data_IF_962720208193
#
_entry.id   IF_962720208193
#
_cell.length_a   1.000
_cell.length_b   1.000
_cell.length_c   1.000
_cell.angle_alpha   90.00
_cell.angle_beta   90.00
_cell.angle_gamma   90.00
#
_symmetry.space_group_name_H-M   'P 1'
#
loop_
_entity.id
_entity.type
_entity.pdbx_description
1 polymer ?
#
# COMPACT_ATOMS: atom_id res chain seq x y z
N UNK A 1 -15.66 36.74 22.07
CA UNK A 1 -14.44 36.58 21.37
C UNK A 1 -13.72 34.93 22.09
N UNK A 2 -14.00 34.26 21.05
CA UNK A 2 -13.26 32.74 21.06
C UNK A 2 -12.25 33.28 20.09
N UNK A 3 -11.28 33.04 20.78
CA UNK A 3 -9.59 33.33 20.70
C UNK A 3 -9.46 31.69 19.53
N UNK A 4 -9.25 31.86 18.37
CA UNK A 4 -8.76 31.21 17.23
C UNK A 4 -7.51 30.68 17.46
N UNK A 5 -6.67 29.54 18.37
CA UNK A 5 -5.79 29.60 18.54
C UNK A 5 -4.88 28.90 17.07
N UNK A 6 -4.03 29.84 17.00
CA UNK A 6 -3.52 29.85 16.16
C UNK A 6 -2.52 29.09 16.14
N UNK A 7 -2.59 27.52 14.82
CA UNK A 7 -1.66 26.65 15.10
C UNK A 7 -0.70 27.05 14.30
N UNK A 8 0.24 26.41 15.17
CA UNK A 8 1.54 27.21 14.78
C UNK A 8 2.05 26.29 13.81
N UNK A 9 2.63 26.72 12.73
CA UNK A 9 3.11 25.95 11.21
C UNK A 9 3.98 25.17 11.31
N UNK A 10 4.27 24.32 12.74
CA UNK A 10 5.28 23.32 12.83
C UNK A 10 4.81 21.82 12.87
N UNK A 11 3.40 21.70 12.94
CA UNK A 11 3.05 20.37 13.47
C UNK A 11 2.89 19.69 12.28
N UNK A 12 2.91 18.66 12.16
CA UNK A 12 2.82 17.32 11.40
C UNK A 12 1.38 16.82 11.86
N UNK A 13 0.20 17.05 10.58
CA UNK A 13 -1.03 15.88 11.09
C UNK A 13 -1.38 15.43 10.06
N UNK A 14 -1.86 13.97 10.32
CA UNK A 14 -2.25 13.01 9.44
C UNK A 14 -3.41 11.99 9.88
N UNK A 15 -4.66 11.99 9.28
CA UNK A 15 -5.76 11.48 9.81
C UNK A 15 -6.06 9.90 8.80
N UNK A 16 -6.45 8.86 9.34
CA UNK A 16 -6.64 7.66 9.01
C UNK A 16 -8.09 7.32 9.55
N UNK A 17 -8.88 6.52 8.67
CA UNK A 17 -10.29 5.76 9.20
C UNK A 17 -9.87 4.61 9.21
N UNK A 18 -10.38 4.09 10.40
CA UNK A 18 -10.20 2.83 11.08
C UNK A 18 -10.97 2.00 11.68
N UNK A 19 -11.89 1.15 11.28
CA UNK A 19 -12.90 0.38 12.06
C UNK A 19 -14.17 1.46 12.63
N UNK A 20 -14.63 2.65 11.62
CA UNK A 20 -15.19 3.46 12.24
C UNK A 20 -15.08 4.37 12.97
N UNK A 21 -13.80 4.84 13.12
CA UNK A 21 -13.00 5.54 14.18
C UNK A 21 -11.90 6.63 13.08
N UNK A 22 -12.05 8.03 12.90
CA UNK A 22 -10.93 8.44 12.89
C UNK A 22 -9.51 8.59 13.56
N UNK A 23 -8.30 8.27 13.48
CA UNK A 23 -7.47 8.18 14.00
C UNK A 23 -6.23 9.54 13.60
N UNK A 24 -6.43 10.38 14.54
CA UNK A 24 -5.42 11.80 13.90
C UNK A 24 -3.83 11.72 14.31
N UNK A 25 -3.31 11.60 13.65
CA UNK A 25 -1.65 11.36 14.20
C UNK A 25 -1.22 12.80 14.36
N UNK A 26 -0.52 13.42 14.98
CA UNK A 26 0.13 14.40 15.31
C UNK A 26 1.91 14.31 15.63
N UNK A 27 2.49 15.04 14.98
CA UNK A 27 4.07 15.12 15.35
C UNK A 27 4.17 16.23 15.97
N UNK A 28 4.71 16.34 17.12
CA UNK A 28 5.27 17.54 17.93
C UNK A 28 6.41 17.40 18.08
N UNK A 29 7.28 18.95 17.76
CA UNK A 29 8.44 18.54 17.77
C UNK A 29 9.11 18.90 19.09
N UNK A 30 10.28 18.44 19.56
CA UNK A 30 10.54 19.04 20.96
C UNK A 30 11.55 19.74 20.35
N UNK A 31 11.31 21.45 21.71
CA UNK A 31 11.99 22.52 21.04
C UNK A 31 13.37 22.59 20.89
N UNK A 32 13.35 23.19 19.79
CA UNK A 32 14.77 23.40 19.29
C UNK A 32 15.87 24.92 19.32
N UNK A 33 15.02 25.56 19.91
CA UNK A 33 15.74 26.68 20.99
C UNK A 33 16.32 26.90 21.80
N UNK A 34 17.28 27.35 22.15
CA UNK A 34 18.52 27.39 23.53
C UNK A 34 17.91 27.62 24.25
N UNK A 35 18.24 26.69 25.33
CA UNK A 35 18.47 27.06 26.89
C UNK A 35 17.73 25.89 27.77
N UNK A 36 17.54 24.82 27.01
CA UNK A 36 16.74 23.76 27.77
C UNK A 36 17.25 22.16 27.40
N UNK A 37 16.89 21.18 28.23
CA UNK A 37 17.53 19.84 27.49
C UNK A 37 16.19 19.79 26.81
N UNK A 38 17.10 18.77 25.25
CA UNK A 38 16.27 18.63 23.94
C UNK A 38 14.96 17.94 24.39
N UNK A 39 13.74 18.42 24.42
CA UNK A 39 12.57 17.88 24.32
C UNK A 39 12.33 16.62 23.32
N UNK A 40 12.09 15.26 24.07
CA UNK A 40 12.32 14.08 23.34
C UNK A 40 10.61 14.70 22.18
N UNK A 41 10.72 14.77 20.97
CA UNK A 41 9.97 14.42 20.06
C UNK A 41 8.59 13.37 20.54
N UNK A 42 7.76 13.42 20.10
CA UNK A 42 6.60 12.80 20.60
C UNK A 42 5.43 12.58 19.85
N UNK A 43 4.87 11.72 18.87
CA UNK A 43 3.62 11.11 18.52
C UNK A 43 2.68 11.29 19.15
N UNK A 44 1.85 11.52 19.12
CA UNK A 44 0.59 11.37 19.24
C UNK A 44 -0.63 10.49 18.64
N UNK A 45 -1.40 10.15 18.86
CA UNK A 45 -2.87 9.69 18.23
C UNK A 45 -3.90 9.88 19.06
N UNK A 46 -4.47 10.53 18.24
CA UNK A 46 -6.43 10.84 19.15
C UNK A 46 -7.52 9.71 18.73
N UNK A 47 -8.21 9.54 19.05
CA UNK A 47 -8.90 8.57 18.09
C UNK A 47 -10.48 8.99 18.46
N UNK A 48 -11.03 9.62 17.48
CA UNK A 48 -12.41 10.82 17.39
C UNK A 48 -13.03 9.65 16.48
N UNK A 49 -14.34 9.71 17.41
CA UNK A 49 -15.65 8.92 16.80
C UNK A 49 -16.57 9.77 16.59
N UNK A 50 -17.75 10.12 15.51
CA UNK A 50 -18.72 10.64 15.64
C UNK A 50 -19.93 10.61 16.92
N UNK A 51 -20.23 11.28 17.28
CA UNK A 51 -21.21 11.41 17.99
C UNK A 51 -22.68 11.84 17.57
N UNK A 52 -23.52 10.96 17.58
CA UNK A 52 -24.87 11.64 16.58
C UNK A 52 -25.51 12.92 17.70
N UNK A 53 -25.92 12.36 18.62
CA UNK A 53 -25.77 13.78 19.46
C UNK A 53 -25.24 15.32 19.83
N UNK A 54 -24.42 14.91 19.84
CA UNK A 54 -23.43 16.65 19.08
C UNK A 54 -23.49 16.76 17.84
N UNK A 55 -23.29 15.98 17.16
CA UNK A 55 -23.31 15.97 15.80
C UNK A 55 -21.90 16.27 15.03
N UNK A 56 -20.82 16.07 16.07
CA UNK A 56 -19.19 16.28 16.22
C UNK A 56 -19.05 14.67 16.62
N UNK A 57 -17.24 14.65 15.72
CA UNK A 57 -16.14 14.24 16.45
C UNK A 57 -16.14 14.59 17.84
N UNK A 58 -15.84 13.25 18.29
CA UNK A 58 -15.44 13.72 20.07
C UNK A 58 -14.46 12.65 19.99
N UNK A 59 -13.56 13.03 20.72
CA UNK A 59 -12.25 11.66 21.29
C UNK A 59 -12.44 10.88 22.17
N UNK A 60 -12.53 9.78 22.01
CA UNK A 60 -12.70 8.79 22.85
C UNK A 60 -11.39 8.32 23.30
N UNK A 61 -10.25 8.45 22.94
CA UNK A 61 -9.01 7.91 23.40
C UNK A 61 -7.62 8.79 22.53
N UNK A 62 -7.03 8.71 23.58
CA UNK A 62 -5.47 8.99 23.30
C UNK A 62 -3.94 8.10 23.51
N UNK A 63 -3.27 8.30 22.79
CA UNK A 63 -2.44 7.32 22.91
C UNK A 63 -0.45 8.33 22.26
N UNK A 64 0.15 8.22 22.46
CA UNK A 64 1.70 8.87 22.49
C UNK A 64 2.83 7.48 22.32
N UNK A 65 3.75 7.98 21.52
CA UNK A 65 5.02 7.37 21.30
C UNK A 65 6.53 8.39 21.28
N UNK A 66 6.81 7.86 22.39
CA UNK A 66 8.39 9.07 22.31
C UNK A 66 9.47 8.62 21.41
N UNK A 67 9.54 8.94 20.58
CA UNK A 67 11.12 8.66 19.82
C UNK A 67 12.26 9.57 20.53
N UNK A 68 13.18 8.41 21.21
CA UNK A 68 14.54 8.75 21.29
C UNK A 68 15.25 8.79 20.35
N UNK A 69 14.96 9.92 19.41
CA UNK A 69 16.09 10.76 18.35
C UNK A 69 16.54 12.02 18.89
N UNK A 70 17.39 11.77 19.64
CA UNK A 70 18.01 13.54 19.95
C UNK A 70 18.69 14.29 18.59
N UNK A 71 18.06 15.89 18.84
CA UNK A 71 18.83 16.40 17.67
C UNK A 71 18.84 15.77 15.62
N UNK A 72 17.15 14.86 15.54
CA UNK A 72 16.91 14.34 14.62
C UNK A 72 15.42 15.37 14.05
N UNK A 73 15.58 16.11 12.64
CA UNK A 73 14.07 16.02 11.89
C UNK A 73 13.64 15.24 11.81
N UNK A 74 12.24 15.30 12.52
CA UNK A 74 11.22 14.02 12.29
C UNK A 74 10.37 14.55 11.35
N UNK A 75 9.42 13.76 10.32
CA UNK A 75 8.63 13.74 9.21
C UNK A 75 8.05 12.41 9.22
N UNK A 76 6.16 13.03 9.61
CA UNK A 76 5.65 11.81 8.62
C UNK A 76 5.54 11.68 7.57
N UNK A 77 6.02 10.39 6.78
CA UNK A 77 6.13 10.28 5.64
C UNK A 77 4.34 9.75 5.17
N UNK A 78 3.63 8.56 5.83
CA UNK A 78 2.71 8.10 5.36
C UNK A 78 1.84 7.18 6.30
N UNK A 79 0.89 7.38 6.47
CA UNK A 79 -0.13 5.85 7.40
C UNK A 79 -1.44 5.41 6.39
N UNK A 80 -1.37 4.41 6.70
CA UNK A 80 -2.43 3.58 6.13
C UNK A 80 -3.07 2.37 6.98
N UNK A 81 -3.70 1.25 6.30
CA UNK A 81 -3.47 -0.14 7.67
C UNK A 81 -3.01 -1.38 6.38
N UNK A 82 -2.17 -1.88 7.20
CA UNK A 82 -1.72 -3.41 6.71
C UNK A 82 -2.07 -4.59 7.49
N UNK A 83 -2.14 -5.93 7.28
CA UNK A 83 -2.33 -6.79 7.88
C UNK A 83 -0.49 -7.19 8.76
N UNK A 84 -0.71 -7.43 9.59
CA UNK A 84 0.16 -7.71 10.55
C UNK A 84 0.39 -9.70 10.79
N UNK A 85 1.38 -10.35 9.38
CA UNK A 85 1.63 -11.44 9.29
C UNK A 85 1.34 -12.40 10.20
N UNK A 86 2.29 -12.03 11.66
CA UNK A 86 1.79 -12.56 12.79
C UNK A 86 0.31 -12.83 13.38
N UNK A 87 -0.52 -12.05 13.56
CA UNK A 87 -1.99 -12.01 13.82
C UNK A 87 -3.15 -12.23 12.25
N UNK A 88 -2.46 -11.62 11.51
CA UNK A 88 -3.54 -11.84 10.29
C UNK A 88 -4.56 -10.32 10.39
N UNK A 89 -4.37 -9.51 11.32
CA UNK A 89 -5.04 -8.49 11.71
C UNK A 89 -4.63 -7.55 10.78
N UNK A 90 -5.80 -6.95 10.34
CA UNK A 90 -5.19 -5.59 10.15
C UNK A 90 -5.21 -3.87 11.10
N UNK A 91 -4.12 -3.79 11.00
CA UNK A 91 -3.43 -2.64 12.25
C UNK A 91 -3.15 -1.26 11.37
N UNK A 92 -3.88 -0.48 11.76
CA UNK A 92 -3.15 0.97 11.30
C UNK A 92 -1.79 0.92 11.67
N UNK A 93 -0.83 1.48 10.70
CA UNK A 93 0.24 1.82 10.69
C UNK A 93 0.77 3.55 10.69
N UNK A 94 1.99 4.15 11.08
CA UNK A 94 2.34 5.31 10.37
C UNK A 94 4.04 5.11 10.24
N UNK A 95 4.79 5.62 9.61
CA UNK A 95 5.89 5.52 8.71
C UNK A 95 6.37 7.42 9.17
N UNK A 96 7.22 6.94 10.02
CA UNK A 96 7.93 8.25 10.52
C UNK A 96 9.32 8.06 10.02
N UNK A 97 10.11 9.53 9.10
CA UNK A 97 11.44 9.67 8.56
C UNK A 97 12.13 10.29 9.61
N UNK A 98 13.66 10.24 10.15
CA UNK A 98 14.24 11.02 11.07
C UNK A 98 15.81 11.43 9.90
N UNK A 99 16.02 12.54 10.37
CA UNK A 99 16.78 12.86 9.37
C UNK A 99 18.04 13.49 10.65
N UNK A 100 18.96 12.98 10.15
CA UNK A 100 20.70 13.73 10.95
C UNK A 100 21.24 14.64 9.99
N UNK A 101 21.83 15.71 10.65
CA UNK A 101 22.81 16.02 9.52
C UNK A 101 23.86 15.56 8.98
N UNK A 102 23.77 14.22 9.13
CA UNK A 102 24.75 13.44 8.24
C UNK A 102 24.53 12.51 6.66
N UNK A 103 23.23 13.17 5.97
CA UNK A 103 23.03 12.58 5.05
C UNK A 103 22.36 11.44 5.04
N UNK A 104 22.21 10.48 6.43
CA UNK A 104 21.79 9.24 6.43
C UNK A 104 20.26 9.16 7.21
N UNK A 105 19.43 8.80 6.44
CA UNK A 105 17.90 8.79 6.69
C UNK A 105 17.47 7.68 7.35
N UNK A 106 16.66 7.61 8.29
CA UNK A 106 16.08 6.47 9.29
C UNK A 106 14.82 6.81 9.17
N UNK A 107 14.46 5.31 9.00
CA UNK A 107 12.24 5.41 9.15
C UNK A 107 12.62 4.75 9.91
N UNK A 108 11.19 4.62 10.46
CA UNK A 108 10.60 3.91 11.30
C UNK A 108 8.93 3.13 10.71
N UNK A 109 8.89 2.25 10.77
CA UNK A 109 7.28 1.52 10.90
C UNK A 109 6.59 1.25 11.95
N UNK A 110 5.94 2.05 12.76
CA UNK A 110 4.71 1.96 14.19
C UNK A 110 3.48 1.49 13.51
N UNK A 111 2.98 0.57 13.86
CA UNK A 111 1.95 -0.36 14.13
C UNK A 111 1.32 0.69 15.80
N UNK A 112 0.06 0.55 15.65
CA UNK A 112 -0.97 1.48 16.42
C UNK A 112 -1.61 0.14 16.82
N UNK A 113 -1.24 -0.64 18.25
CA UNK A 113 -2.29 -1.20 18.29
C UNK A 113 -3.81 -1.09 19.06
N UNK A 114 -4.87 -1.97 19.42
CA UNK A 114 -6.49 -1.37 19.70
C UNK A 114 -6.13 -0.62 21.36
N UNK A 115 -5.15 -0.85 22.13
CA UNK A 115 -4.55 -0.14 23.35
C UNK A 115 -3.79 1.16 23.30
N UNK A 116 -3.68 1.85 22.12
CA UNK A 116 -3.49 2.59 21.42
C UNK A 116 -1.74 2.67 21.76
N UNK A 117 -1.35 1.57 21.68
CA UNK A 117 0.03 1.65 22.10
C UNK A 117 0.54 1.51 20.80
N UNK A 118 1.90 2.24 20.79
CA UNK A 118 2.57 1.83 19.10
C UNK A 118 3.92 0.73 19.35
N UNK A 119 3.93 -0.15 18.25
CA UNK A 119 4.71 -0.95 18.28
C UNK A 119 5.62 -0.63 17.26
N UNK A 120 6.85 -0.97 17.55
CA UNK A 120 8.38 -0.50 16.39
C UNK A 120 7.80 -1.31 15.56
N UNK A 121 7.70 -1.41 14.91
CA UNK A 121 7.48 -2.72 13.68
C UNK A 121 8.47 -3.28 12.45
N UNK A 122 9.63 -1.76 12.02
CA UNK A 122 10.71 -1.88 11.15
C UNK A 122 11.39 -0.28 11.88
N UNK A 123 12.22 -0.89 11.60
CA UNK A 123 13.89 0.25 11.46
C UNK A 123 14.76 0.03 10.69
N UNK A 124 14.87 1.12 9.58
CA UNK A 124 16.39 0.82 8.78
C UNK A 124 16.69 2.28 8.48
N UNK A 125 17.89 2.03 7.88
CA UNK A 125 18.44 3.27 7.36
C UNK A 125 18.93 3.40 6.00
N UNK A 126 18.89 4.53 5.53
CA UNK A 126 19.40 4.97 3.63
C UNK A 126 19.94 5.85 3.49
N UNK A 127 21.21 5.56 2.54
CA UNK A 127 21.57 7.01 1.96
C UNK A 127 21.38 8.18 1.14
N UNK A 128 19.99 7.96 1.19
CA UNK A 128 19.29 8.50 0.04
C UNK A 128 17.76 8.87 1.08
N UNK A 129 16.85 9.89 0.61
CA UNK A 129 15.41 10.34 1.02
C UNK A 129 14.53 8.85 0.10
N UNK A 130 13.68 8.93 0.67
CA UNK A 130 12.78 8.38 0.29
C UNK A 130 11.49 8.91 -0.55
N UNK A 131 11.88 8.84 -1.74
CA UNK A 131 10.83 10.11 -2.67
C UNK A 131 9.55 9.45 -2.49
N UNK A 132 8.40 9.89 -3.31
CA UNK A 132 6.93 9.94 -3.97
C UNK A 132 7.36 8.43 -4.71
N UNK A 133 6.26 7.59 -4.51
CA UNK A 133 6.21 5.68 -4.85
C UNK A 133 6.72 5.16 -3.45
N UNK A 134 6.31 5.54 -2.33
CA UNK A 134 6.47 4.05 -1.15
C UNK A 134 5.04 3.41 -1.08
N UNK A 135 5.72 2.27 -0.87
CA UNK A 135 4.48 1.49 -0.86
C UNK A 135 4.71 0.52 0.56
N UNK A 136 3.36 0.09 1.21
CA UNK A 136 3.39 -0.78 2.28
C UNK A 136 2.82 -1.46 1.67
N UNK A 137 3.14 -2.89 2.16
CA UNK A 137 1.59 -4.19 1.45
C UNK A 137 1.62 -4.94 2.63
N UNK A 138 0.93 -5.95 2.49
CA UNK A 138 0.19 -6.48 3.99
C UNK A 138 2.03 -7.52 4.16
N UNK A 139 2.01 -7.81 5.34
CA UNK A 139 3.47 -8.58 5.89
C UNK A 139 4.27 -7.95 6.77
N UNK A 140 4.09 -6.36 7.57
CA UNK A 140 4.31 -5.63 6.37
C UNK A 140 5.52 -5.59 4.94
N UNK A 141 5.42 -4.91 3.92
CA UNK A 141 6.46 -5.10 3.16
C UNK A 141 6.55 -3.89 2.50
N UNK A 142 7.48 -3.43 2.80
CA UNK A 142 8.09 -1.81 2.41
C UNK A 142 9.17 -1.82 1.15
N UNK A 143 8.23 -1.41 -0.16
CA UNK A 143 8.27 -1.36 -1.21
C UNK A 143 8.57 0.04 -1.72
N UNK A 144 9.78 0.54 -2.24
CA UNK A 144 9.78 2.39 -3.00
C UNK A 144 11.17 1.68 -4.48
N UNK A 145 10.73 2.57 -5.16
CA UNK A 145 11.75 2.63 -6.48
C UNK A 145 12.57 3.83 -6.26
N UNK A 146 13.92 3.22 -6.81
CA UNK A 146 15.33 4.32 -6.64
C UNK A 146 15.72 4.07 -8.15
N UNK A 147 16.69 5.15 -9.31
CA UNK A 147 17.53 5.15 -10.03
C UNK A 147 16.67 3.97 -11.12
N UNK A 148 15.64 3.69 -11.15
CA UNK A 148 14.83 2.78 -11.62
C UNK A 148 15.04 1.25 -10.69
N UNK A 149 15.35 0.90 -10.01
CA UNK A 149 15.51 0.00 -9.01
C UNK A 149 14.37 -0.24 -8.00
N UNK A 150 13.24 -1.44 -7.96
CA UNK A 150 12.99 -1.37 -6.74
C UNK A 150 13.52 -2.31 -5.35
N UNK A 151 13.41 -1.10 -4.67
CA UNK A 151 13.95 -2.00 -3.19
C UNK A 151 12.83 -2.24 -2.35
N UNK A 152 13.27 -3.17 -1.60
CA UNK A 152 12.18 -3.40 -0.89
C UNK A 152 12.98 -4.01 1.14
N UNK A 153 12.06 -4.13 2.00
CA UNK A 153 12.47 -4.20 3.51
C UNK A 153 11.26 -5.26 4.33
N UNK A 154 11.30 -6.36 4.70
CA UNK A 154 10.32 -6.34 5.89
C UNK A 154 10.88 -6.84 7.18
N UNK A 155 9.84 -6.97 8.12
CA UNK A 155 10.42 -7.39 9.35
C UNK A 155 10.90 -8.70 9.36
N UNK A 156 10.82 -9.69 8.19
CA UNK A 156 11.21 -10.99 7.97
C UNK A 156 12.79 -10.75 7.77
N UNK A 157 13.21 -10.31 6.74
CA UNK A 157 14.63 -10.13 6.07
C UNK A 157 15.20 -8.92 6.96
N UNK A 158 14.84 -8.10 7.68
CA UNK A 158 15.38 -6.91 8.71
C UNK A 158 16.28 -6.18 7.79
N UNK A 159 16.51 -6.39 6.67
CA UNK A 159 17.59 -5.64 5.84
C UNK A 159 16.98 -5.48 4.45
N UNK A 160 17.46 -4.21 4.13
CA UNK A 160 17.67 -3.59 2.58
C UNK A 160 17.62 -4.68 1.50
N UNK A 161 17.05 -4.74 0.65
CA UNK A 161 17.39 -6.12 -0.40
C UNK A 161 16.77 -5.26 -1.73
N UNK A 162 17.46 -5.91 -2.87
CA UNK A 162 16.65 -5.05 -4.43
C UNK A 162 15.63 -6.54 -5.09
N UNK A 163 14.91 -6.02 -5.72
CA UNK A 163 14.49 -6.92 -6.74
C UNK A 163 14.97 -6.84 -7.99
N UNK A 164 15.33 -8.18 -8.15
CA UNK A 164 16.15 -9.05 -9.53
C UNK A 164 15.60 -8.52 -10.90
N UNK A 165 14.41 -8.34 -10.55
CA UNK A 165 13.07 -8.33 -12.02
C UNK A 165 13.35 -6.90 -12.15
N UNK A 166 13.19 -6.15 -13.28
CA UNK A 166 13.29 -4.54 -13.83
C UNK A 166 11.50 -4.91 -13.74
N UNK A 167 10.98 -4.47 -12.76
CA UNK A 167 9.36 -3.88 -12.62
C UNK A 167 9.27 -2.84 -13.28
N UNK A 168 8.11 -2.46 -14.30
CA UNK A 168 7.83 -0.83 -14.49
C UNK A 168 6.69 -0.34 -13.39
N UNK A 169 5.87 -1.26 -12.96
CA UNK A 169 5.04 -1.29 -11.89
C UNK A 169 5.00 -2.27 -10.74
N UNK A 170 4.84 -2.60 -9.56
CA UNK A 170 4.69 -3.58 -8.86
C UNK A 170 2.83 -3.71 -8.47
N UNK A 171 2.24 -4.44 -8.99
CA UNK A 171 0.54 -4.23 -8.33
C UNK A 171 0.22 -4.75 -7.14
N UNK A 172 0.61 -5.60 -6.72
CA UNK A 172 0.71 -6.49 -5.69
C UNK A 172 1.55 -6.95 -4.79
N UNK A 173 1.72 -7.28 -3.23
CA UNK A 173 2.45 -8.24 -2.54
C UNK A 173 2.17 -8.60 -1.42
N UNK A 174 2.51 -10.32 -0.93
CA UNK A 174 1.67 -10.65 -0.02
C UNK A 174 2.33 -12.10 0.30
N UNK A 175 2.30 -12.44 1.42
CA UNK A 175 2.68 -13.56 1.76
C UNK A 175 2.03 -15.30 1.52
N UNK A 176 2.60 -16.13 0.89
CA UNK A 176 2.29 -17.77 0.74
C UNK A 176 2.17 -18.17 1.06
N UNK A 177 2.01 -19.17 2.11
CA UNK A 177 2.36 -20.07 3.07
C UNK A 177 3.06 -21.36 1.95
N UNK A 178 4.29 -21.66 2.54
CA UNK A 178 5.65 -22.40 2.08
C UNK A 178 6.31 -21.94 0.41
N UNK A 179 5.63 -20.39 0.49
CA UNK A 179 6.44 -19.62 -0.97
C UNK A 179 7.07 -18.39 -0.25
N UNK A 180 6.60 -17.90 0.61
CA UNK A 180 6.78 -16.88 1.60
C UNK A 180 7.07 -15.35 0.42
N UNK A 181 6.95 -14.18 0.58
CA UNK A 181 6.56 -13.34 0.11
C UNK A 181 6.94 -13.20 -1.56
N UNK A 182 5.27 -12.69 -2.11
CA UNK A 182 5.42 -12.91 -3.81
C UNK A 182 5.03 -11.76 -3.94
N UNK A 183 5.96 -10.92 -5.43
CA UNK A 183 5.36 -9.80 -6.09
C UNK A 183 4.40 -10.50 -7.21
N UNK A 184 3.95 -9.82 -7.12
CA UNK A 184 3.03 -9.18 -9.30
C UNK A 184 2.96 -7.55 -9.27
N UNK A 185 3.80 -7.58 -10.74
CA UNK A 185 3.95 -6.55 -11.34
C UNK A 185 3.81 -6.77 -12.49
N UNK A 186 3.77 -5.80 -13.48
CA UNK A 186 4.61 -5.74 -14.36
C UNK A 186 5.58 -5.19 -14.97
N UNK A 187 6.53 -6.01 -16.03
CA UNK A 187 7.57 -6.07 -16.35
C UNK A 187 8.13 -4.76 -17.40
N UNK A 188 9.26 -3.96 -16.88
CA UNK A 188 9.98 -3.13 -17.69
C UNK A 188 9.94 -4.00 -19.21
N UNK A 189 9.14 -3.99 -20.60
CA UNK A 189 9.42 -4.61 -21.87
C UNK A 189 10.47 -3.54 -22.27
N UNK A 190 11.82 -4.48 -22.19
CA UNK A 190 12.85 -3.89 -23.39
C UNK A 190 11.98 -4.16 -24.80
N UNK A 191 12.08 -3.21 -25.47
CA UNK A 191 11.84 -3.47 -26.62
C UNK A 191 13.30 -4.48 -27.37
N UNK A 192 12.85 -5.39 -27.92
CA UNK A 192 14.28 -5.61 -28.48
C UNK A 192 14.66 -4.41 -29.79
N UNK A 193 15.67 -3.78 -29.31
CA UNK A 193 16.58 -3.32 -30.17
C UNK A 193 17.12 -4.62 -31.53
N UNK A 194 16.91 -4.14 -32.60
CA UNK A 194 17.06 -5.07 -33.19
C UNK A 194 18.54 -5.73 -33.47
N UNK A 195 18.65 -6.86 -33.04
CA UNK A 195 20.43 -7.46 -34.02
C UNK A 195 20.64 -7.50 -32.11
N UNK A 196 20.36 -9.13 -31.80
CA UNK A 196 21.05 -10.66 -32.54
C UNK A 196 19.92 -11.36 -31.33
N UNK A 197 19.97 -12.94 -32.38
CA UNK A 197 19.72 -13.72 -31.77
C UNK A 197 20.58 -14.37 -30.72
N UNK A 198 20.25 -14.93 -29.88
CA UNK A 198 20.82 -16.21 -28.90
C UNK A 198 19.27 -17.15 -29.42
N UNK A 199 19.75 -18.45 -29.96
CA UNK A 199 19.11 -19.66 -29.81
C UNK A 199 18.37 -19.84 -28.06
N UNK A 200 17.19 -19.61 -28.49
CA UNK A 200 16.30 -19.86 -27.27
C UNK A 200 15.21 -20.31 -27.58
N UNK A 201 15.23 -22.15 -26.95
CA UNK A 201 13.96 -22.78 -27.32
C UNK A 201 12.52 -22.01 -27.12
N UNK A 202 11.68 -22.77 -27.72
CA UNK A 202 10.11 -22.57 -28.07
C UNK A 202 9.74 -22.46 -26.99
N UNK A 203 9.74 -22.74 -25.38
CA UNK A 203 9.11 -22.29 -24.03
C UNK A 203 9.65 -21.07 -23.81
N UNK A 204 10.75 -20.25 -24.06
CA UNK A 204 10.90 -19.08 -23.83
C UNK A 204 10.18 -18.29 -24.79
N UNK A 205 10.02 -18.01 -25.75
CA UNK A 205 8.88 -17.83 -25.97
C UNK A 205 7.52 -16.88 -25.50
N UNK A 206 7.19 -17.55 -24.40
CA UNK A 206 6.11 -17.52 -23.49
C UNK A 206 6.09 -16.54 -22.83
N UNK A 207 7.42 -16.85 -22.29
CA UNK A 207 7.56 -16.05 -20.71
C UNK A 207 7.88 -14.28 -21.49
N UNK A 208 8.00 -14.29 -22.84
CA UNK A 208 8.35 -12.56 -22.88
C UNK A 208 6.89 -12.07 -23.69
N UNK A 209 6.09 -12.88 -23.78
CA UNK A 209 4.93 -12.12 -24.46
C UNK A 209 3.52 -11.46 -23.03
N UNK A 210 4.11 -11.71 -21.91
CA UNK A 210 3.37 -11.48 -21.18
C UNK A 210 3.69 -10.19 -20.44
N UNK A 211 3.01 -9.33 -20.22
CA UNK A 211 3.14 -7.69 -19.72
C UNK A 211 3.70 -8.11 -17.80
N UNK A 212 2.98 -9.14 -17.55
CA UNK A 212 3.07 -9.03 -15.79
C UNK A 212 3.96 -10.24 -15.79
N UNK A 213 4.45 -10.65 -14.05
CA UNK A 213 5.49 -11.31 -13.95
C UNK A 213 4.56 -11.51 -12.41
N UNK A 214 4.86 -12.86 -11.72
CA UNK A 214 5.39 -13.15 -10.52
C UNK A 214 6.29 -13.26 -9.93
N UNK A 215 6.74 -12.81 -9.12
CA UNK A 215 8.20 -12.86 -8.50
C UNK A 215 8.61 -13.40 -7.01
N UNK A 216 8.99 -14.40 -6.64
CA UNK A 216 9.32 -15.18 -5.06
C UNK A 216 10.34 -14.32 -4.85
N UNK A 217 10.54 -13.19 -3.67
CA UNK A 217 11.21 -12.70 -3.23
C UNK A 217 12.50 -13.46 -2.34
N UNK A 218 12.08 -15.14 -2.06
CA UNK A 218 12.63 -15.66 -0.88
C UNK A 218 13.70 -16.24 -1.80
N UNK A 219 12.91 -16.57 -2.92
CA UNK A 219 13.76 -17.67 -3.62
C UNK A 219 14.75 -17.10 -5.29
N UNK A 220 14.12 -15.70 -5.27
CA UNK A 220 14.61 -14.82 -6.16
C UNK A 220 14.53 -15.54 -7.79
N UNK A 221 12.88 -16.24 -7.60
CA UNK A 221 12.76 -16.63 -8.66
C UNK A 221 11.20 -16.06 -9.37
N UNK A 222 11.27 -15.88 -10.47
CA UNK A 222 10.32 -15.41 -11.71
C UNK A 222 9.74 -16.53 -12.27
N UNK A 223 8.46 -16.78 -11.97
CA UNK A 223 7.36 -17.71 -12.69
C UNK A 223 6.24 -16.67 -14.02
N UNK A 224 5.91 -17.39 -14.61
CA UNK A 224 5.34 -16.93 -16.22
C UNK A 224 3.63 -16.30 -15.46
N UNK A 225 2.95 -15.85 -15.39
CA UNK A 225 1.67 -14.97 -15.36
C UNK A 225 0.69 -15.66 -16.04
N UNK A 226 1.08 -16.10 -17.49
CA UNK A 226 0.15 -16.35 -18.46
C UNK A 226 -0.95 -16.97 -17.70
N UNK A 227 -0.69 -18.17 -16.87
CA UNK A 227 -2.01 -18.72 -15.75
C UNK A 227 -2.67 -18.11 -14.84
N UNK A 228 -2.61 -16.49 -14.53
CA UNK A 228 -3.01 -16.14 -13.92
C UNK A 228 -3.69 -14.43 -14.46
N UNK A 229 -3.07 -13.88 -15.18
CA UNK A 229 -3.64 -12.88 -16.16
C UNK A 229 -2.97 -13.53 -17.68
N UNK A 230 -4.09 -13.73 -18.56
CA UNK A 230 -4.16 -14.04 -19.90
C UNK A 230 -3.41 -12.67 -21.07
N UNK A 231 -2.92 -13.13 -21.76
CA UNK A 231 -2.10 -12.05 -22.70
C UNK A 231 -2.82 -11.13 -22.87
N UNK A 232 -3.99 -11.41 -23.14
CA UNK A 232 -5.39 -10.54 -24.05
C UNK A 232 -5.45 -9.49 -23.29
N UNK A 233 -5.51 -9.40 -22.02
CA UNK A 233 -5.38 -8.32 -21.07
C UNK A 233 -4.02 -8.15 -20.31
N UNK A 234 -3.04 -8.21 -20.26
CA UNK A 234 -2.03 -7.58 -20.10
C UNK A 234 -1.57 -6.49 -20.22
N UNK A 235 -2.40 -6.25 -21.57
CA UNK A 235 -1.95 -4.46 -21.85
C UNK A 235 -2.60 -3.59 -21.82
N UNK A 236 -3.86 -4.27 -21.17
CA UNK A 236 -5.30 -3.32 -20.71
C UNK A 236 -5.32 -3.21 -18.94
N UNK A 237 -4.89 -4.09 -18.42
CA UNK A 237 -4.72 -3.87 -16.86
C UNK A 237 -4.22 -2.64 -16.40
N UNK A 238 -4.37 -1.97 -15.61
CA UNK A 238 -4.49 -0.89 -15.12
C UNK A 238 -4.39 -0.78 -13.23
N UNK A 239 -4.94 -2.05 -12.80
CA UNK A 239 -4.61 -2.07 -11.73
C UNK A 239 -5.49 -3.25 -11.22
N UNK A 240 -4.35 -4.59 -10.37
CA UNK A 240 -5.05 -5.50 -9.48
C UNK A 240 -5.12 -5.35 -8.15
N UNK A 241 -6.30 -6.07 -7.48
CA UNK A 241 -6.12 -6.90 -6.20
C UNK A 241 -6.73 -8.16 -5.83
N UNK A 242 -5.58 -8.96 -5.48
CA UNK A 242 -5.97 -10.40 -5.11
C UNK A 242 -6.50 -10.52 -4.56
N UNK A 243 -7.88 -11.62 -4.28
CA UNK A 243 -9.15 -12.20 -3.08
C UNK A 243 -8.14 -13.19 -2.54
N UNK A 244 -7.46 -14.00 -3.45
CA UNK A 244 -7.41 -15.34 -2.52
C UNK A 244 -5.91 -15.72 -3.65
N UNK A 245 -5.27 -16.83 -2.13
CA UNK A 245 -4.25 -17.15 -3.16
C UNK A 245 -4.15 -18.61 -3.06
N UNK A 246 -3.57 -19.55 -3.57
CA UNK A 246 -3.38 -20.76 -2.93
C UNK A 246 -1.89 -21.74 -3.88
N UNK A 247 -1.32 -22.32 -3.27
CA UNK A 247 -0.12 -23.26 -3.81
C UNK A 247 -0.57 -25.11 -3.86
N UNK A 248 -0.88 -24.96 -4.96
CA UNK A 248 -1.17 -26.77 -5.26
C UNK A 248 -1.02 -27.25 -6.00
N UNK A 249 -0.36 -28.48 -5.55
CA UNK A 249 0.21 -29.61 -7.24
C UNK A 249 1.47 -28.60 -8.01
N UNK A 250 2.25 -27.76 -6.79
CA UNK A 250 3.51 -27.13 -7.73
C UNK A 250 2.92 -25.75 -8.32
N UNK A 251 2.18 -25.54 -8.31
CA UNK A 251 1.47 -24.33 -9.18
C UNK A 251 0.20 -23.31 -7.94
N UNK A 252 0.99 -21.90 -8.49
CA UNK A 252 0.67 -20.72 -7.57
C UNK A 252 -0.80 -20.43 -8.30
N UNK A 253 -2.12 -20.29 -7.90
CA UNK A 253 -3.52 -20.43 -8.20
C UNK A 253 -3.98 -19.20 -7.76
N UNK A 254 -4.50 -18.08 -8.09
CA UNK A 254 -4.64 -16.60 -7.77
C UNK A 254 -6.21 -16.48 -8.48
N UNK A 255 -6.80 -15.97 -7.39
CA UNK A 255 -8.68 -15.61 -7.47
C UNK A 255 -8.10 -13.99 -7.63
N UNK A 256 -8.37 -13.01 -8.38
CA UNK A 256 -7.99 -11.68 -8.14
C UNK A 256 -9.32 -10.78 -9.21
N UNK A 257 -9.36 -9.51 -8.83
CA UNK A 257 -9.95 -8.46 -9.29
C UNK A 257 -9.07 -7.60 -10.36
N UNK A 258 -8.90 -7.69 -11.68
CA UNK A 258 -8.25 -6.57 -12.60
C UNK A 258 -9.67 -5.33 -13.13
N UNK A 259 -8.47 -3.95 -12.80
CA UNK A 259 -9.30 -2.63 -13.16
C UNK A 259 -9.11 -2.82 -14.43
N UNK A 260 -9.89 -2.09 -15.67
CA UNK A 260 -9.26 -2.24 -17.22
C UNK A 260 -9.12 -0.46 -17.30
N UNK A 261 -8.35 -0.19 -18.56
CA UNK A 261 -8.30 1.02 -19.64
C UNK A 261 -9.71 1.17 -20.21
N UNK A 262 -10.43 -0.28 -20.61
CA UNK A 262 -11.89 0.21 -20.91
C UNK A 262 -13.15 0.77 -19.90
N UNK A 263 -12.26 0.79 -18.42
CA UNK A 263 -13.54 0.90 -17.41
C UNK A 263 -13.92 -0.25 -17.03
N UNK A 264 -13.62 -1.42 -17.16
CA UNK A 264 -13.75 -2.53 -16.42
C UNK A 264 -13.24 -3.47 -15.39
N UNK A 265 -14.40 -3.84 -14.56
CA UNK A 265 -14.08 -4.64 -12.81
C UNK A 265 -13.87 -6.28 -13.62
N UNK A 266 -13.04 -6.85 -13.70
CA UNK A 266 -12.93 -8.40 -14.60
C UNK A 266 -12.55 -9.27 -12.92
N UNK A 267 -13.21 -10.41 -12.32
CA UNK A 267 -13.10 -11.38 -12.08
C UNK A 267 -12.27 -12.52 -12.73
N UNK A 268 -10.49 -13.28 -12.49
CA UNK A 268 -10.11 -13.70 -12.81
C UNK A 268 -10.04 -15.38 -11.93
N UNK A 269 -10.12 -16.17 -12.23
CA UNK A 269 -9.73 -17.07 -11.29
C UNK A 269 -8.88 -18.30 -12.28
N UNK A 270 -7.78 -18.34 -11.72
CA UNK A 270 -7.08 -19.34 -12.54
C UNK A 270 -6.63 -18.83 -13.82
N UNK A 271 -6.65 -17.72 -14.02
CA UNK A 271 -6.08 -16.91 -15.32
C UNK A 271 -7.63 -16.93 -16.46
N UNK A 272 -8.65 -17.87 -15.71
CA UNK A 272 -10.06 -17.68 -16.84
C UNK A 272 -11.03 -16.11 -15.80
N UNK A 273 -11.31 -15.89 -17.06
CA UNK A 273 -12.29 -14.87 -16.42
C UNK A 273 -13.70 -14.88 -16.19
N UNK A 274 -13.89 -14.73 -15.03
CA UNK A 274 -15.30 -15.51 -14.68
C UNK A 274 -16.65 -14.55 -14.34
N UNK A 275 -16.39 -13.01 -14.58
CA UNK A 275 -17.29 -12.34 -14.26
C UNK A 275 -16.61 -11.15 -14.41
N UNK A 276 -17.63 -10.16 -15.08
CA UNK A 276 -17.12 -8.52 -15.50
C UNK A 276 -18.41 -7.66 -15.35
N UNK A 277 -17.77 -6.47 -15.11
CA UNK A 277 -18.58 -5.48 -14.49
C UNK A 277 -18.34 -4.33 -14.73
N UNK A 278 -19.06 -3.58 -16.53
CA UNK A 278 -18.34 -2.63 -17.09
C UNK A 278 -18.89 -1.40 -15.98
N UNK A 279 -17.81 -0.64 -15.49
CA UNK A 279 -17.45 0.49 -14.81
C UNK A 279 -18.48 1.91 -15.05
N UNK A 280 -19.38 2.36 -14.47
CA UNK A 280 -19.67 3.97 -14.45
C UNK A 280 -18.63 5.63 -15.20
N UNK A 281 -17.63 5.05 -14.49
CA UNK A 281 -16.49 6.13 -14.63
C UNK A 281 -15.46 5.61 -16.01
N UNK A 282 -14.31 6.93 -16.19
CA UNK A 282 -13.39 6.06 -16.79
C UNK A 282 -11.94 6.46 -15.85
N UNK A 283 -11.10 5.48 -16.04
CA UNK A 283 -9.81 5.36 -15.56
C UNK A 283 -9.82 5.12 -14.14
N UNK A 284 -10.35 3.72 -13.88
CA UNK A 284 -10.48 3.17 -12.29
C UNK A 284 -9.04 2.87 -11.86
N UNK A 285 -8.42 3.55 -10.71
CA UNK A 285 -6.75 3.64 -9.80
C UNK A 285 -7.02 2.48 -8.89
N UNK A 286 -7.79 2.11 -8.24
CA UNK A 286 -7.62 1.12 -7.05
C UNK A 286 -9.15 0.40 -6.81
N UNK A 287 -9.24 -0.77 -6.57
CA UNK A 287 -10.01 -1.55 -5.73
C UNK A 287 -9.98 -1.90 -4.62
N UNK A 288 -11.19 -2.09 -3.71
CA UNK A 288 -10.72 -2.66 -2.94
C UNK A 288 -11.82 -3.30 -1.87
N UNK A 289 -11.90 -4.16 -1.69
CA UNK A 289 -12.80 -5.26 -0.86
C UNK A 289 -13.43 -4.72 0.43
N UNK A 290 -14.56 -4.68 0.55
CA UNK A 290 -15.46 -3.87 2.22
C UNK A 290 -16.75 -4.99 2.13
N UNK A 291 -16.64 -5.11 3.29
CA UNK A 291 -17.52 -6.30 4.20
C UNK A 291 -18.59 -5.27 4.56
N UNK A 292 -20.04 -5.11 4.47
CA UNK A 292 -20.96 -4.70 4.54
C UNK A 292 -21.76 -4.83 5.92
N UNK A 293 -21.16 -6.03 5.98
CA UNK A 293 -21.93 -6.95 7.90
C UNK A 293 -23.01 -8.30 6.92
N UNK A 294 -23.63 -7.70 5.81
CA UNK A 294 -24.70 -8.94 5.13
C UNK A 294 -24.29 -9.38 3.86
N UNK A 295 -23.11 -8.42 3.06
CA UNK A 295 -22.76 -9.04 1.57
C UNK A 295 -21.11 -8.60 1.29
N UNK A 296 -20.21 -8.69 0.68
CA UNK A 296 -19.08 -8.00 0.04
C UNK A 296 -19.77 -7.58 -1.62
N UNK A 297 -18.56 -6.31 -1.13
CA UNK A 297 -18.66 -5.16 -1.76
C UNK A 297 -17.11 -4.67 -2.78
N UNK A 298 -17.07 -4.77 -3.67
CA UNK A 298 -15.93 -4.27 -4.42
C UNK A 298 -16.22 -2.63 -4.21
N UNK A 299 -14.89 -1.60 -3.85
CA UNK A 299 -15.06 -0.33 -3.76
C UNK A 299 -14.07 0.02 -4.54
N UNK A 300 -14.48 0.69 -5.64
CA UNK A 300 -13.84 0.78 -7.25
C UNK A 300 -13.57 2.60 -6.77
N UNK A 301 -12.45 3.29 -6.49
CA UNK A 301 -12.26 4.47 -7.35
C UNK A 301 -11.45 4.67 -8.32
N UNK A 302 -11.94 6.15 -8.55
CA UNK A 302 -11.46 6.92 -9.46
C UNK A 302 -10.69 8.37 -9.25
N UNK A 303 -10.35 9.13 -9.97
CA UNK A 303 -9.60 10.29 -9.30
C UNK A 303 -10.48 11.14 -8.66
N UNK A 304 -12.17 11.02 -9.18
CA UNK A 304 -12.55 12.14 -8.84
C UNK A 304 -13.80 11.31 -8.14
N UNK A 305 -14.33 10.32 -7.87
CA UNK A 305 -15.49 9.18 -7.29
C UNK A 305 -15.43 7.93 -7.38
N UNK A 306 -15.89 7.53 -6.96
CA UNK A 306 -16.30 6.07 -6.58
C UNK A 306 -16.95 5.00 -6.64
N UNK A 307 -17.57 3.99 -6.98
CA UNK A 307 -18.29 3.17 -6.89
C UNK A 307 -18.08 1.84 -6.16
N UNK A 308 -19.31 1.51 -5.82
CA UNK A 308 -19.38 -0.05 -5.16
C UNK A 308 -19.81 -0.99 -6.01
N UNK A 309 -19.63 -2.45 -6.13
CA UNK A 309 -19.87 -3.60 -7.18
C UNK A 309 -20.28 -4.46 -5.97
N UNK A 310 -21.28 -5.31 -6.28
CA UNK A 310 -21.55 -6.23 -5.56
C UNK A 310 -20.22 -7.70 -5.85
N UNK A 311 -19.58 -8.10 -5.19
CA UNK A 311 -18.97 -9.55 -5.08
C UNK A 311 -19.84 -10.47 -5.44
N UNK A 312 -20.73 -11.25 -5.29
CA UNK A 312 -21.69 -12.20 -5.72
C UNK A 312 -22.37 -12.28 -7.76
N UNK A 313 -23.08 -10.66 -7.85
CA UNK A 313 -23.38 -10.81 -9.19
C UNK A 313 -22.86 -9.82 -10.12
N UNK A 314 -21.92 -8.84 -9.52
CA UNK A 314 -20.73 -7.97 -10.37
C UNK A 314 -21.78 -6.99 -11.03
N UNK A 315 -23.12 -6.32 -10.41
CA UNK A 315 -23.86 -5.56 -10.82
C UNK A 315 -23.31 -4.24 -10.18
N UNK A 316 -23.26 -3.09 -10.98
CA UNK A 316 -23.03 -1.54 -10.17
C UNK A 316 -24.19 -1.36 -9.27
N UNK A 317 -23.61 -0.95 -7.82
CA UNK A 317 -24.82 -0.67 -6.90
C UNK A 317 -25.13 0.92 -6.92
N UNK A 318 -23.84 1.81 -6.59
CA UNK A 318 -24.12 3.29 -6.23
C UNK A 318 -22.83 3.71 -6.73
N UNK A 319 -22.80 4.77 -7.11
CA UNK A 319 -21.96 6.04 -7.66
C UNK A 319 -22.05 7.07 -6.86
N UNK A 320 -20.41 7.57 -6.70
CA UNK A 320 -20.80 9.07 -5.54
C UNK A 320 -19.51 9.78 -6.73
N UNK A 321 -19.61 10.67 -6.56
CA UNK A 321 -19.20 11.87 -6.91
C UNK A 321 -18.72 12.91 -6.39
N UNK A 322 -16.71 13.19 -6.00
CA UNK A 322 -16.89 14.38 -5.16
C UNK A 322 -16.55 15.63 -6.20
N UNK A 323 -17.91 16.64 -5.65
CA UNK A 323 -18.15 17.43 -6.24
C UNK A 323 -16.92 18.21 -5.77
N UNK A 324 -15.92 18.87 -6.52
CA UNK A 324 -14.92 19.20 -6.02
C UNK A 324 -15.31 21.21 -5.72
N UNK A 325 -15.42 20.97 -4.07
CA UNK A 325 -15.67 22.42 -3.40
C UNK A 325 -15.65 21.75 -1.84
N UNK A 326 -14.76 21.33 -1.17
CA UNK A 326 -14.01 20.95 0.51
C UNK A 326 -12.77 20.35 0.62
N UNK A 327 -12.31 21.21 1.08
CA UNK A 327 -10.82 20.38 1.59
C UNK A 327 -9.55 20.13 0.59
N UNK A 328 -9.01 21.68 0.76
CA UNK A 328 -8.02 22.01 0.99
C UNK A 328 -7.45 22.43 2.24
#
# INVERSE_FOLDING_TARGET
MRSKQAMSSNEQERVLCYNGEVLVFQLSKGNFADKGPAEIPILHVRRMVFDRETSAFVQKSTGFFSIKEENAYLKIICCNCVSDFRTGMNLPYIMIQCNKKNNVFKYFLLFLQSTNKFEKRLSFRLGHELKDDIRVFDGPLIIWNHVKTFFYISPQTGKVATVSVNFSSIEWAGEIANLGMVLLGQKQCCLPEEEDTPKSSKSDYAFWNTRFCVYFLENKEVITDAYIIPPAYSSVITCVHVCATEFVNNQLRMSLIALTQKNQLILFQNGTPKSMCQLPFGDPCAVQLMDSGRDLLFIVSFRSSACAVWEKNFQGVCTYKLFANALY
#
